data_IF_395221963054
#
_entry.id   IF_395221963054
#
_cell.length_a   1.000
_cell.length_b   1.000
_cell.length_c   1.000
_cell.angle_alpha   90.00
_cell.angle_beta   90.00
_cell.angle_gamma   90.00
#
_symmetry.space_group_name_H-M   'P 1'
#
loop_
_entity.id
_entity.type
_entity.pdbx_description
1 polymer ?
#
# COMPACT_ATOMS: atom_id res chain seq x y z
N UNK A 1 23.05 -28.50 67.09
CA UNK A 1 23.14 -27.59 65.81
C UNK A 1 24.58 -28.19 65.05
N UNK A 2 23.43 -28.74 64.20
CA UNK A 2 23.66 -28.33 62.21
C UNK A 2 22.64 -29.08 61.46
N UNK A 3 21.27 -27.84 61.47
CA UNK A 3 20.60 -28.42 60.51
C UNK A 3 21.52 -28.17 59.12
N UNK A 4 20.78 -29.40 58.00
CA UNK A 4 21.19 -29.60 56.68
C UNK A 4 19.63 -29.36 55.90
N UNK A 5 19.67 -28.23 55.72
CA UNK A 5 18.57 -27.82 54.52
C UNK A 5 18.73 -28.25 53.53
N UNK A 6 18.33 -29.54 52.85
CA UNK A 6 18.21 -29.60 50.91
C UNK A 6 17.02 -28.51 50.60
N UNK A 7 17.50 -27.10 49.98
CA UNK A 7 16.44 -27.09 48.78
C UNK A 7 16.63 -27.35 47.65
N UNK A 8 15.98 -28.32 47.44
CA UNK A 8 15.13 -28.78 45.56
C UNK A 8 15.39 -27.23 44.95
N UNK A 9 15.60 -26.86 43.62
CA UNK A 9 15.22 -26.58 42.39
C UNK A 9 13.61 -26.90 41.68
N UNK A 10 12.93 -26.40 41.87
CA UNK A 10 12.17 -26.12 40.77
C UNK A 10 11.36 -25.55 39.84
N UNK A 11 11.64 -25.66 38.75
CA UNK A 11 10.78 -24.63 37.56
C UNK A 11 10.65 -23.58 37.52
N UNK A 12 11.37 -22.78 36.90
CA UNK A 12 11.43 -21.72 35.58
C UNK A 12 9.71 -21.12 35.85
N UNK A 13 8.67 -20.33 35.36
CA UNK A 13 8.24 -19.89 34.57
C UNK A 13 8.84 -18.36 33.91
N UNK A 14 9.18 -17.87 32.95
CA UNK A 14 8.67 -17.20 31.88
C UNK A 14 8.78 -15.56 32.03
N UNK A 15 9.68 -14.81 31.53
CA UNK A 15 9.63 -13.42 31.34
C UNK A 15 8.20 -12.99 31.26
N UNK A 16 8.70 -12.31 31.74
CA UNK A 16 7.66 -10.56 31.15
C UNK A 16 8.51 -9.54 31.49
N UNK A 17 9.66 -9.48 30.43
CA UNK A 17 10.49 -8.13 30.18
C UNK A 17 9.63 -7.60 28.80
N UNK A 18 8.72 -6.20 29.76
CA UNK A 18 8.40 -4.98 28.83
C UNK A 18 9.76 -4.99 27.90
N UNK A 19 9.83 -5.42 26.73
CA UNK A 19 11.01 -4.52 25.71
C UNK A 19 10.50 -3.54 25.23
N UNK A 20 12.12 -2.31 25.31
CA UNK A 20 11.30 -0.96 25.44
C UNK A 20 11.37 -0.74 23.43
N UNK A 21 10.44 -0.03 23.13
CA UNK A 21 9.63 0.50 22.52
C UNK A 21 11.22 0.85 21.23
N UNK A 22 10.81 -0.91 20.24
CA UNK A 22 11.38 -1.10 18.99
C UNK A 22 10.84 -0.25 18.22
N UNK A 23 10.91 1.09 17.65
CA UNK A 23 10.63 1.39 16.75
C UNK A 23 10.90 0.58 15.55
N UNK A 24 9.92 0.48 14.73
CA UNK A 24 9.77 -0.47 13.45
C UNK A 24 11.03 0.32 12.47
N UNK A 25 12.21 -0.30 12.18
CA UNK A 25 13.41 0.23 11.28
C UNK A 25 12.71 0.30 10.12
N UNK A 26 13.09 0.89 8.82
CA UNK A 26 12.59 0.98 7.65
C UNK A 26 12.70 -1.33 7.55
N UNK A 27 14.02 -1.79 8.19
CA UNK A 27 14.48 -3.48 8.03
C UNK A 27 13.16 -4.06 8.87
N UNK A 28 12.45 -3.57 9.72
CA UNK A 28 11.79 -4.40 10.35
C UNK A 28 10.35 -4.49 9.65
N UNK A 29 9.92 -3.66 8.96
CA UNK A 29 8.85 -3.58 8.27
C UNK A 29 8.68 -4.43 6.98
N UNK A 30 10.21 -3.95 6.35
CA UNK A 30 10.42 -4.90 5.34
C UNK A 30 10.33 -6.43 4.97
N UNK A 31 10.78 -6.73 6.57
CA UNK A 31 10.92 -7.98 6.83
C UNK A 31 9.12 -8.87 7.77
N UNK A 32 8.57 -8.19 8.05
CA UNK A 32 7.68 -8.65 8.01
C UNK A 32 6.26 -8.35 7.12
N UNK A 33 6.39 -7.50 5.80
CA UNK A 33 5.61 -7.64 4.71
C UNK A 33 6.15 -8.55 4.19
N UNK A 34 7.75 -8.86 3.89
CA UNK A 34 8.03 -10.22 3.03
C UNK A 34 7.32 -11.23 3.89
N UNK A 35 7.38 -11.49 5.06
CA UNK A 35 6.90 -12.51 5.95
C UNK A 35 5.55 -13.10 5.54
N UNK A 36 4.98 -11.82 5.72
CA UNK A 36 3.82 -11.78 4.85
C UNK A 36 3.29 -11.98 3.48
N UNK A 37 3.79 -11.47 2.49
CA UNK A 37 3.56 -11.74 1.02
C UNK A 37 4.05 -12.33 0.52
N UNK A 38 5.09 -12.88 1.05
CA UNK A 38 6.22 -14.16 0.82
C UNK A 38 6.88 -13.59 -0.94
N UNK A 39 6.20 -13.10 -1.83
CA UNK A 39 6.22 -12.45 -3.20
C UNK A 39 5.31 -11.07 -3.62
N UNK A 40 5.71 -10.74 -4.89
CA UNK A 40 4.55 -9.79 -5.67
C UNK A 40 3.46 -9.89 -5.77
N UNK A 41 2.23 -9.43 -4.60
CA UNK A 41 1.08 -9.65 -4.74
C UNK A 41 0.29 -9.24 -5.82
N UNK A 42 0.53 -8.22 -6.57
CA UNK A 42 -0.02 -8.26 -8.37
C UNK A 42 0.29 -9.52 -9.43
N UNK A 43 1.46 -9.48 -9.04
CA UNK A 43 2.55 -10.94 -9.93
C UNK A 43 1.66 -12.27 -9.83
N UNK A 44 1.70 -12.76 -8.33
CA UNK A 44 0.65 -13.93 -7.84
C UNK A 44 -0.91 -13.58 -8.02
N UNK A 45 -1.56 -12.46 -7.88
CA UNK A 45 -2.83 -11.74 -8.47
C UNK A 45 -2.67 -12.38 -10.43
N UNK A 46 -1.72 -12.24 -11.05
CA UNK A 46 -1.78 -12.97 -12.42
C UNK A 46 -1.35 -14.12 -12.42
N UNK A 47 -1.53 -14.91 -11.34
CA UNK A 47 -1.15 -16.32 -11.35
C UNK A 47 0.78 -16.75 -11.74
N UNK A 48 1.37 -15.60 -11.75
CA UNK A 48 2.72 -15.96 -11.87
C UNK A 48 3.86 -15.58 -10.66
N UNK A 49 3.84 -16.25 -9.81
CA UNK A 49 4.53 -16.20 -8.69
C UNK A 49 5.68 -16.95 -8.30
N UNK A 50 5.89 -16.47 -9.49
CA UNK A 50 7.63 -16.41 -9.73
C UNK A 50 8.33 -16.13 -8.55
N UNK A 51 9.40 -17.09 -7.92
CA UNK A 51 10.58 -16.30 -7.08
C UNK A 51 11.03 -15.22 -7.91
N UNK A 52 10.82 -13.89 -8.03
CA UNK A 52 11.52 -13.12 -8.25
C UNK A 52 12.49 -12.90 -7.38
N UNK A 53 13.37 -12.95 -7.97
CA UNK A 53 14.91 -12.45 -6.82
C UNK A 53 14.81 -11.87 -5.96
N UNK A 54 15.21 -12.71 -4.41
CA UNK A 54 14.37 -11.62 -3.71
C UNK A 54 14.95 -9.64 -3.14
N UNK A 55 16.10 -9.68 -4.23
CA UNK A 55 16.36 -8.48 -4.26
C UNK A 55 15.66 -7.82 -5.73
N UNK A 56 14.50 -8.27 -5.84
CA UNK A 56 13.71 -7.48 -6.51
C UNK A 56 12.26 -7.59 -6.39
N UNK A 57 12.19 -7.99 -5.39
CA UNK A 57 10.69 -7.87 -4.80
C UNK A 57 11.19 -6.43 -2.88
N UNK A 58 10.08 -5.77 -2.74
CA UNK A 58 10.61 -5.17 -1.62
C UNK A 58 8.74 -4.58 -1.24
N UNK A 59 8.65 -4.58 0.16
CA UNK A 59 7.86 -3.87 0.92
C UNK A 59 7.56 -2.39 0.51
N UNK A 60 6.41 -2.28 0.06
CA UNK A 60 6.43 -0.44 -0.32
C UNK A 60 5.27 -0.05 0.44
N UNK A 61 5.36 1.47 0.69
CA UNK A 61 4.50 2.28 1.98
C UNK A 61 3.10 2.55 0.42
N UNK A 62 1.78 1.71 1.06
CA UNK A 62 1.05 2.17 -0.32
C UNK A 62 0.46 4.09 -0.33
N UNK A 63 0.25 4.84 0.83
CA UNK A 63 0.62 5.74 0.94
C UNK A 63 2.05 6.08 1.68
N UNK A 64 3.32 6.46 1.11
CA UNK A 64 4.34 6.88 1.25
C UNK A 64 4.64 7.35 2.31
N UNK A 65 5.93 7.29 2.88
CA UNK A 65 5.99 8.15 4.46
C UNK A 65 6.31 9.63 3.75
N UNK A 66 7.08 10.18 3.13
CA UNK A 66 6.60 11.59 2.80
C UNK A 66 5.43 12.54 2.59
N UNK A 67 4.13 11.62 2.85
CA UNK A 67 3.39 12.12 3.10
C UNK A 67 2.52 11.96 4.38
N UNK A 68 3.30 11.84 5.26
CA UNK A 68 3.46 11.82 6.90
C UNK A 68 1.93 12.91 7.03
N UNK A 69 2.11 14.17 6.98
CA UNK A 69 1.37 15.51 7.07
C UNK A 69 -0.25 14.35 6.61
N UNK A 70 -0.21 14.67 5.50
CA UNK A 70 -1.54 13.73 4.98
C UNK A 70 -2.06 12.50 5.73
N UNK A 71 -1.47 12.16 6.36
CA UNK A 71 -1.72 10.34 7.31
C UNK A 71 -1.90 11.23 8.17
N UNK A 72 -1.48 12.07 9.02
CA UNK A 72 -1.75 12.73 9.92
C UNK A 72 -3.33 13.13 10.23
N UNK A 73 -3.78 14.35 8.95
CA UNK A 73 -4.61 14.82 8.86
C UNK A 73 -5.96 14.25 8.47
N UNK A 74 -5.65 12.84 8.61
CA UNK A 74 -6.87 11.81 8.05
C UNK A 74 -7.31 11.15 8.89
N UNK A 75 -6.36 11.01 10.19
CA UNK A 75 -6.42 10.31 11.28
C UNK A 75 -6.14 8.63 10.99
N UNK A 76 -5.02 8.64 10.24
CA UNK A 76 -5.08 7.28 9.60
C UNK A 76 -4.58 6.33 10.79
N UNK A 77 -3.49 6.47 11.52
CA UNK A 77 -3.02 6.12 12.98
C UNK A 77 -3.62 5.64 13.98
N UNK A 78 -5.39 5.71 13.83
CA UNK A 78 -6.49 5.21 14.69
C UNK A 78 -6.92 4.50 13.75
N UNK A 79 -6.68 3.99 12.99
CA UNK A 79 -7.18 2.68 11.96
C UNK A 79 -6.62 1.37 11.91
N UNK A 80 -5.04 1.66 12.25
CA UNK A 80 -4.28 1.03 12.31
C UNK A 80 -4.49 -0.30 12.88
N UNK A 81 -4.53 -1.72 13.00
CA UNK A 81 -5.09 -3.25 13.43
C UNK A 81 -4.03 -3.74 13.68
N UNK A 82 -2.52 -3.77 12.81
CA UNK A 82 -1.64 -4.10 12.96
C UNK A 82 -0.64 -4.13 14.53
N UNK A 83 -0.97 -5.21 15.00
CA UNK A 83 -0.75 -5.70 16.54
C UNK A 83 0.99 -5.37 16.96
N UNK A 84 2.20 -5.43 15.46
CA UNK A 84 3.66 -5.67 16.01
C UNK A 84 3.57 -4.29 15.96
N UNK A 85 2.93 -3.10 15.82
CA UNK A 85 3.44 -1.96 15.71
C UNK A 85 2.64 -0.79 16.87
N UNK A 86 1.78 -1.29 17.58
CA UNK A 86 1.09 -0.68 18.68
C UNK A 86 1.85 -0.69 19.48
N UNK A 87 1.83 0.53 19.98
CA UNK A 87 2.45 1.78 21.05
C UNK A 87 4.03 1.90 20.40
N UNK A 88 4.45 1.95 19.01
CA UNK A 88 5.42 2.76 18.12
C UNK A 88 4.55 4.18 17.99
N UNK A 89 5.61 4.70 17.69
CA UNK A 89 6.20 5.96 17.14
C UNK A 89 5.64 5.99 15.76
N UNK A 90 6.00 4.67 15.22
CA UNK A 90 5.96 5.19 13.46
C UNK A 90 4.85 4.09 13.39
N UNK A 91 3.57 4.27 13.29
CA UNK A 91 2.70 3.73 12.62
C UNK A 91 2.17 3.43 11.25
N UNK A 92 3.35 4.58 10.42
CA UNK A 92 3.66 4.50 8.88
C UNK A 92 4.08 3.17 8.50
N UNK A 93 4.90 2.83 9.22
CA UNK A 93 5.78 1.61 9.08
C UNK A 93 4.61 0.26 9.34
N UNK A 94 3.47 0.64 9.48
CA UNK A 94 2.72 -1.19 9.59
C UNK A 94 2.67 -1.85 8.13
N UNK A 95 2.33 -3.18 8.85
CA UNK A 95 1.78 -3.69 7.85
C UNK A 95 0.37 -3.11 7.18
N UNK A 96 -0.60 -2.42 7.82
CA UNK A 96 -1.83 -1.82 7.18
C UNK A 96 -1.58 -1.21 6.38
N UNK A 97 -0.12 -0.45 5.77
CA UNK A 97 0.20 0.71 5.01
C UNK A 97 1.23 0.36 3.89
N UNK A 98 1.22 -1.39 3.78
CA UNK A 98 2.20 -2.06 3.47
C UNK A 98 1.95 -3.26 2.20
N UNK A 99 2.51 -2.94 1.24
CA UNK A 99 2.32 -4.61 0.17
C UNK A 99 3.98 -4.77 -0.21
N UNK A 100 4.15 -6.15 -0.36
CA UNK A 100 5.50 -6.23 -1.75
C UNK A 100 5.02 -6.46 -2.79
N UNK A 101 5.83 -5.63 -3.39
CA UNK A 101 5.44 -5.59 -4.96
C UNK A 101 7.02 -5.86 -5.59
N UNK A 102 7.40 -5.79 -7.03
CA UNK A 102 8.29 -6.05 -7.43
C UNK A 102 8.09 -4.84 -8.64
N UNK A 103 9.47 -3.98 -8.90
CA UNK A 103 9.94 -2.73 -9.09
C UNK A 103 8.44 -2.19 -10.02
N UNK A 104 8.09 -2.87 -11.27
CA UNK A 104 7.27 -2.77 -12.25
C UNK A 104 6.28 -2.43 -11.60
N UNK A 105 5.53 -3.14 -10.79
CA UNK A 105 4.05 -2.69 -9.98
C UNK A 105 4.38 -1.57 -8.92
N UNK A 106 5.53 -1.56 -8.34
CA UNK A 106 5.86 -0.30 -7.47
C UNK A 106 5.46 0.67 -8.03
N UNK A 107 6.10 0.76 -9.10
CA UNK A 107 6.27 2.36 -10.42
C UNK A 107 4.83 2.40 -10.60
N UNK A 108 3.91 1.28 -11.63
CA UNK A 108 2.56 1.32 -11.38
C UNK A 108 1.62 1.98 -10.31
N UNK A 109 1.62 0.88 -9.29
CA UNK A 109 0.90 2.01 -7.31
C UNK A 109 1.44 3.41 -7.41
N UNK A 110 2.92 3.78 -7.88
CA UNK A 110 3.56 4.96 -6.99
C UNK A 110 3.23 6.03 -8.08
N UNK A 111 2.40 5.81 -9.41
CA UNK A 111 2.23 6.62 -10.42
C UNK A 111 0.77 6.99 -10.56
N UNK A 112 0.11 6.07 -9.76
CA UNK A 112 -1.33 5.63 -9.42
C UNK A 112 -1.89 5.51 -10.69
N UNK A 113 -1.38 4.30 -11.95
CA UNK A 113 -1.51 3.95 -13.10
C UNK A 113 -2.21 2.67 -12.55
N UNK A 114 -2.52 1.98 -11.57
CA UNK A 114 -3.52 0.84 -10.88
C UNK A 114 -3.90 1.06 -9.50
N UNK A 115 -5.02 1.35 -8.87
CA UNK A 115 -5.64 1.03 -7.06
C UNK A 115 -6.15 -0.37 -6.93
N UNK A 116 -6.31 -0.56 -5.93
CA UNK A 116 -6.55 -1.68 -5.54
C UNK A 116 -7.67 -1.50 -4.85
N UNK A 117 -9.09 -1.89 -4.87
CA UNK A 117 -10.26 -1.83 -4.53
C UNK A 117 -10.66 -2.04 -2.90
N UNK A 118 -11.22 -1.33 -2.33
CA UNK A 118 -10.91 -1.40 -0.46
C UNK A 118 -11.40 -2.56 -0.25
N UNK A 119 -12.86 -3.23 -0.71
CA UNK A 119 -13.42 -3.82 -0.18
C UNK A 119 -13.45 -5.24 -0.91
N UNK A 120 -12.66 -5.03 -2.33
CA UNK A 120 -13.11 -6.22 -3.11
C UNK A 120 -11.26 -6.92 -3.25
N UNK A 121 -10.19 -6.26 -3.41
CA UNK A 121 -8.91 -6.34 -3.15
C UNK A 121 -8.72 -6.22 -4.81
N UNK A 122 -9.88 -6.00 -5.99
CA UNK A 122 -9.35 -6.29 -7.33
C UNK A 122 -8.85 -4.95 -7.80
N UNK A 123 -7.72 -5.38 -8.54
CA UNK A 123 -6.99 -3.97 -9.09
C UNK A 123 -7.94 -3.16 -10.47
N UNK A 124 -7.78 -2.09 -9.90
CA UNK A 124 -8.47 -1.13 -10.88
C UNK A 124 -7.29 -0.70 -11.50
N UNK A 125 -7.40 -0.54 -13.16
CA UNK A 125 -6.13 0.12 -13.93
C UNK A 125 -7.04 1.59 -14.58
N UNK A 126 -5.99 2.36 -14.34
CA UNK A 126 -6.03 3.99 -14.88
C UNK A 126 -5.32 4.33 -16.46
N UNK A 127 -4.32 3.35 -16.81
CA UNK A 127 -3.73 3.68 -18.31
C UNK A 127 -3.57 2.47 -19.09
N UNK A 128 -3.19 2.64 -20.40
CA UNK A 128 -3.36 2.07 -21.00
C UNK A 128 -2.59 0.28 -20.50
N UNK A 129 -1.11 0.85 -20.35
CA UNK A 129 -0.14 0.20 -20.33
C UNK A 129 -0.22 -0.86 -18.88
N UNK A 130 -1.29 -0.84 -18.36
CA UNK A 130 -1.59 -1.42 -16.98
C UNK A 130 -3.22 -2.06 -17.16
N UNK A 131 -3.55 -2.29 -18.41
CA UNK A 131 -4.99 -3.02 -18.52
C UNK A 131 -5.05 -4.37 -18.08
N UNK A 132 -3.98 -5.06 -18.66
CA UNK A 132 -3.92 -6.43 -18.51
C UNK A 132 -4.36 -6.45 -16.85
N UNK A 133 -4.09 -5.81 -15.99
CA UNK A 133 -3.94 -5.62 -14.82
C UNK A 133 -5.30 -5.67 -14.02
N UNK A 134 -6.24 -4.83 -14.85
CA UNK A 134 -7.89 -4.32 -14.54
C UNK A 134 -8.54 -5.78 -14.14
N UNK A 135 -9.19 -5.94 -13.43
CA UNK A 135 -10.37 -7.34 -12.67
C UNK A 135 -9.57 -8.02 -12.52
N UNK A 136 -8.38 -8.17 -11.89
CA UNK A 136 -7.59 -9.15 -11.14
C UNK A 136 -7.72 -9.29 -9.62
N UNK A 137 -7.92 -10.03 -8.59
CA UNK A 137 -7.92 -9.94 -7.37
C UNK A 137 -6.61 -10.45 -6.37
N UNK A 138 -6.22 -9.59 -5.87
CA UNK A 138 -5.49 -10.06 -4.87
C UNK A 138 -6.29 -11.18 -3.76
N UNK A 139 -5.79 -12.24 -3.63
CA UNK A 139 -6.24 -12.96 -2.41
C UNK A 139 -5.09 -13.17 -1.35
N UNK A 140 -3.77 -14.00 -2.03
CA UNK A 140 -2.96 -14.39 -1.12
C UNK A 140 -1.93 -13.34 -0.84
N UNK A 141 -1.60 -12.89 0.71
CA UNK A 141 -1.60 -13.84 1.72
C UNK A 141 -3.10 -13.41 2.40
N UNK A 142 -3.78 -12.11 2.05
CA UNK A 142 -4.59 -11.29 2.55
C UNK A 142 -6.16 -12.15 3.25
N UNK A 143 -6.07 -12.95 2.43
CA UNK A 143 -7.69 -13.30 3.52
C UNK A 143 -7.23 -14.30 4.26
N UNK A 144 -5.70 -14.29 4.87
CA UNK A 144 -5.28 -14.94 6.52
C UNK A 144 -5.53 -13.86 7.34
N UNK A 145 -6.24 -13.88 8.53
CA UNK A 145 -6.40 -13.10 9.60
C UNK A 145 -5.29 -13.05 11.10
N UNK A 146 -4.20 -12.74 10.14
CA UNK A 146 -3.30 -12.99 11.00
C UNK A 146 -2.73 -11.43 11.79
N UNK A 147 -3.27 -11.06 13.05
CA UNK A 147 -3.22 -9.93 13.49
C UNK A 147 -1.96 -8.80 13.79
N UNK A 148 -0.80 -9.77 13.87
CA UNK A 148 0.69 -9.74 13.71
C UNK A 148 1.21 -8.82 12.36
N UNK A 149 0.30 -9.48 11.14
CA UNK A 149 0.46 -9.63 9.76
C UNK A 149 -0.75 -8.95 9.05
N UNK A 150 -1.41 -7.91 9.25
CA UNK A 150 -2.80 -7.32 8.65
C UNK A 150 -2.68 -7.34 7.49
N UNK A 151 -3.50 -7.98 6.23
CA UNK A 151 -3.45 -7.05 5.34
C UNK A 151 -3.54 -5.59 5.23
N UNK A 152 -3.63 -4.79 3.82
CA UNK A 152 -3.69 -3.38 3.93
C UNK A 152 -4.81 -3.12 4.40
N UNK A 153 -4.67 -1.94 4.90
CA UNK A 153 -6.34 -1.79 5.94
C UNK A 153 -7.03 -0.78 4.81
N UNK A 154 -8.67 -1.10 4.83
CA UNK A 154 -9.41 -0.72 4.28
C UNK A 154 -9.23 0.99 3.76
N UNK A 155 -8.88 1.33 5.10
CA UNK A 155 -9.32 3.24 4.88
C UNK A 155 -7.67 3.64 4.16
N UNK A 156 -6.89 3.18 4.18
CA UNK A 156 -5.59 3.14 3.45
C UNK A 156 -5.53 2.93 2.06
N UNK A 157 -6.31 1.87 1.71
CA UNK A 157 -6.56 1.40 0.30
C UNK A 157 -7.52 2.33 -0.50
N UNK A 158 -8.62 3.04 0.61
CA UNK A 158 -9.62 3.96 0.28
C UNK A 158 -8.90 5.21 -0.18
N UNK A 159 -8.27 5.82 0.58
CA UNK A 159 -7.35 6.95 0.11
C UNK A 159 -6.56 6.82 -1.10
N UNK A 160 -5.96 5.73 -1.50
CA UNK A 160 -4.93 5.66 -2.54
C UNK A 160 -5.88 5.49 -3.61
N UNK A 161 -6.90 4.82 -3.81
CA UNK A 161 -8.33 4.83 -4.70
C UNK A 161 -8.75 5.95 -5.18
N UNK A 162 -9.04 6.54 -4.47
CA UNK A 162 -9.35 7.80 -4.26
C UNK A 162 -8.90 9.04 -5.31
N UNK A 163 -7.78 8.43 -4.65
CA UNK A 163 -6.04 9.68 -5.07
C UNK A 163 -6.26 9.38 -6.49
N UNK A 164 -6.00 8.18 -6.65
CA UNK A 164 -5.81 7.59 -8.32
C UNK A 164 -7.14 7.82 -9.15
N UNK A 165 -8.07 8.04 -8.76
CA UNK A 165 -9.56 8.28 -9.76
C UNK A 165 -9.69 10.01 -9.46
N UNK A 166 -9.44 10.68 -8.74
CA UNK A 166 -8.63 12.18 -8.97
C UNK A 166 -7.70 12.25 -9.94
N UNK A 167 -6.72 11.73 -9.73
CA UNK A 167 -5.13 12.15 -10.71
C UNK A 167 -6.26 11.84 -12.25
N UNK A 168 -6.76 10.61 -12.03
CA UNK A 168 -7.28 10.10 -13.42
C UNK A 168 -8.21 11.39 -14.07
N UNK A 169 -9.29 11.29 -13.47
CA UNK A 169 -10.24 12.95 -13.88
C UNK A 169 -9.79 13.82 -14.17
N UNK A 170 -8.87 14.30 -13.47
CA UNK A 170 -8.22 15.43 -13.45
C UNK A 170 -7.05 15.31 -14.89
N UNK A 171 -6.43 14.34 -14.96
CA UNK A 171 -5.75 14.31 -16.47
C UNK A 171 -6.95 14.58 -18.09
N UNK A 172 -7.75 14.06 -17.84
CA UNK A 172 -9.16 13.71 -19.14
C UNK A 172 -10.01 14.88 -18.88
N UNK A 173 -10.21 15.41 -17.80
CA UNK A 173 -10.57 16.99 -17.87
C UNK A 173 -9.91 18.36 -18.63
N UNK A 174 -8.66 18.41 -18.29
CA UNK A 174 -7.96 19.47 -19.07
C UNK A 174 -7.03 18.31 -20.44
N UNK A 175 -7.74 17.59 -20.70
CA UNK A 175 -7.40 16.58 -21.95
C UNK A 175 -8.31 17.54 -23.44
N UNK A 176 -8.88 18.21 -23.15
CA UNK A 176 -10.99 18.21 -23.68
C UNK A 176 -11.23 19.65 -23.71
N UNK A 177 -10.00 20.21 -24.13
CA UNK A 177 -10.66 21.60 -24.29
C UNK A 177 -9.46 21.91 -26.51
N UNK A 178 -10.91 21.62 -27.18
CA UNK A 178 -10.65 21.41 -28.72
C UNK A 178 -10.10 23.06 -28.92
N UNK A 179 -9.39 23.68 -29.66
CA UNK A 179 -8.60 24.58 -29.96
C UNK A 179 -10.13 25.71 -30.66
N UNK A 180 -10.46 26.77 -29.90
CA UNK A 180 -11.84 27.12 -30.70
C UNK A 180 -11.19 28.66 -30.96
N UNK A 181 -10.62 28.34 -32.13
CA UNK A 181 -10.05 30.14 -32.37
C UNK A 181 -9.79 29.54 -34.27
N UNK A 182 -11.39 29.46 -34.75
CA UNK A 182 -10.92 28.92 -36.13
C UNK A 182 -12.70 30.15 -36.89
N UNK A 183 -12.55 31.47 -36.32
CA UNK A 183 -13.49 32.87 -36.92
C UNK A 183 -12.87 32.91 -38.23
N UNK A 184 -13.35 32.11 -39.36
CA UNK A 184 -13.42 32.65 -40.48
C UNK A 184 -14.38 33.57 -40.49
N UNK A 185 -13.34 35.04 -40.27
CA UNK A 185 -14.59 36.14 -40.96
C UNK A 185 -14.93 36.30 -42.21
N UNK A 186 -16.09 36.10 -41.67
CA UNK A 186 -17.05 36.88 -44.09
C UNK A 186 -16.46 37.73 -44.01
N UNK A 187 -16.45 37.97 -45.33
CA UNK A 187 -16.27 38.97 -46.49
C UNK A 187 -17.14 38.57 -47.67
N UNK A 188 -18.13 39.39 -47.45
CA UNK A 188 -19.06 39.76 -48.56
C UNK A 188 -18.54 41.35 -48.65
N UNK A 189 -18.20 41.44 -50.02
CA UNK A 189 -18.11 42.62 -50.65
C UNK A 189 -18.64 42.38 -52.51
N UNK A 190 -19.98 42.42 -52.13
CA UNK A 190 -20.41 43.07 -53.93
C UNK A 190 -19.92 44.03 -53.97
N UNK A 191 -19.81 44.37 -55.12
CA UNK A 191 -19.52 45.60 -55.75
C UNK A 191 -19.45 45.81 -57.24
N UNK A 192 -20.64 46.30 -57.66
CA UNK A 192 -21.37 46.31 -59.48
C UNK A 192 -20.17 47.29 -59.95
N UNK A 193 -20.02 46.46 -60.92
CA UNK A 193 -19.72 47.66 -62.35
C UNK A 193 -20.24 46.86 -63.72
#
# INVERSE_FOLDING_TARGET
>A
MVEQISYGDPHSPSQAEMLPGVTPSSASFQRRLLERDQTCAICTACGHPEPIVPSSIHGVHIIPAKHRQFWDSRGLSRTITDQSVLGSDDLMSSCDNGIVLCQRHEHDLANFYISIHPETHVIVSFQPPTAELHGLKITTPWDCQNPLLPPPNKDVLHLHFVSCISRWIGRHAYAREPDSDSLSSGSDIESDE
#
